data_IF_340834376560
#
_entry.id   IF_340834376560
#
_cell.length_a   1.000
_cell.length_b   1.000
_cell.length_c   1.000
_cell.angle_alpha   90.00
_cell.angle_beta   90.00
_cell.angle_gamma   90.00
#
_symmetry.space_group_name_H-M   'P 1'
#
loop_
_entity.id
_entity.type
_entity.pdbx_description
1 polymer ?
#
# COMPACT_ATOMS: atom_id res chain seq x y z
N UNK A 1 55.73 -67.22 25.60
CA UNK A 1 55.95 -65.65 25.77
C UNK A 1 54.43 -65.24 25.04
N UNK A 2 53.83 -64.35 25.55
CA UNK A 2 52.83 -64.15 25.04
C UNK A 2 52.71 -62.49 24.99
N UNK A 3 52.81 -61.74 23.71
CA UNK A 3 53.04 -60.68 23.64
C UNK A 3 51.12 -60.05 23.87
N UNK A 4 51.26 -59.30 24.42
CA UNK A 4 49.83 -58.15 24.69
C UNK A 4 50.19 -56.75 23.66
N UNK A 5 48.98 -56.88 22.81
CA UNK A 5 48.78 -55.68 21.88
C UNK A 5 48.32 -54.86 22.26
N UNK A 6 48.37 -53.66 22.36
CA UNK A 6 47.70 -52.25 23.31
C UNK A 6 47.09 -51.55 22.07
N UNK A 7 46.07 -51.88 21.82
CA UNK A 7 44.99 -50.75 20.92
C UNK A 7 44.56 -49.20 21.30
N UNK A 8 45.52 -48.68 21.21
CA UNK A 8 45.04 -47.20 21.38
C UNK A 8 43.87 -46.40 20.76
N UNK A 9 42.70 -46.41 21.47
CA UNK A 9 41.40 -45.89 20.08
C UNK A 9 41.62 -44.51 20.85
N UNK A 10 42.09 -43.40 19.97
CA UNK A 10 41.78 -42.17 19.74
C UNK A 10 40.97 -41.53 19.53
N UNK A 11 40.33 -41.09 20.80
CA UNK A 11 38.94 -40.54 20.73
C UNK A 11 39.07 -38.93 20.11
N UNK A 12 38.62 -38.83 18.89
CA UNK A 12 38.97 -37.76 17.58
C UNK A 12 37.52 -37.18 18.04
N UNK A 13 37.42 -35.89 18.66
CA UNK A 13 36.65 -34.87 19.39
C UNK A 13 36.60 -33.98 18.47
N UNK A 14 35.36 -34.21 17.35
CA UNK A 14 34.62 -32.89 16.53
C UNK A 14 34.49 -31.94 17.17
N UNK A 15 34.93 -30.99 17.19
CA UNK A 15 34.32 -29.66 17.44
C UNK A 15 33.28 -28.69 16.46
N UNK A 16 32.49 -29.25 16.80
CA UNK A 16 31.25 -28.44 16.14
C UNK A 16 31.11 -26.98 16.37
N UNK A 17 32.10 -26.26 15.53
CA UNK A 17 31.60 -25.15 15.22
C UNK A 17 30.68 -24.65 15.18
N UNK A 18 30.06 -23.02 15.44
CA UNK A 18 28.85 -22.63 15.79
C UNK A 18 28.16 -22.43 14.11
N UNK A 19 26.94 -23.15 14.02
CA UNK A 19 26.53 -23.49 12.87
C UNK A 19 26.03 -21.52 12.25
N UNK A 20 26.36 -21.60 10.87
CA UNK A 20 25.95 -19.87 11.14
C UNK A 20 24.93 -19.25 10.44
N UNK A 21 24.40 -18.19 12.00
CA UNK A 21 23.08 -17.82 12.17
C UNK A 21 22.64 -17.77 10.60
N UNK A 22 21.67 -18.75 9.84
CA UNK A 22 21.16 -18.46 8.52
C UNK A 22 20.08 -16.94 9.24
N UNK A 23 20.47 -16.34 7.91
CA UNK A 23 19.78 -14.87 7.64
C UNK A 23 18.50 -14.85 7.57
N UNK A 24 17.90 -14.49 8.80
CA UNK A 24 16.12 -14.56 8.77
C UNK A 24 15.32 -14.18 7.40
N UNK A 25 14.78 -14.49 6.82
CA UNK A 25 14.13 -14.22 5.46
C UNK A 25 13.66 -12.81 5.80
N UNK A 26 13.65 -12.42 4.79
CA UNK A 26 12.78 -10.60 5.10
C UNK A 26 11.66 -10.62 5.39
N UNK A 27 10.73 -10.08 6.08
CA UNK A 27 9.38 -9.66 6.58
C UNK A 27 8.52 -9.39 5.46
N UNK A 28 8.46 -10.16 4.68
CA UNK A 28 7.03 -9.93 2.89
C UNK A 28 5.76 -8.95 4.09
N UNK A 29 5.66 -7.94 2.93
CA UNK A 29 4.26 -7.31 3.65
C UNK A 29 4.01 -6.92 1.98
N UNK A 30 2.37 -7.14 1.93
CA UNK A 30 1.24 -7.23 0.84
C UNK A 30 0.79 -5.50 1.34
N UNK A 31 1.53 -4.41 0.68
CA UNK A 31 0.83 -3.35 0.56
C UNK A 31 0.13 -3.02 -0.54
N UNK A 32 -1.12 -1.84 0.01
CA UNK A 32 -1.82 -1.20 -0.81
C UNK A 32 -0.34 -0.04 -1.63
N UNK A 33 -0.91 0.13 -3.39
CA UNK A 33 0.12 0.71 -4.08
C UNK A 33 0.72 2.31 -3.83
N UNK A 34 -0.29 2.72 -3.11
CA UNK A 34 0.03 4.50 -2.08
C UNK A 34 0.56 4.50 -1.13
N UNK A 35 1.04 3.07 -0.66
CA UNK A 35 1.88 3.23 0.77
C UNK A 35 3.28 2.77 0.11
N UNK A 36 3.78 2.80 -1.28
CA UNK A 36 4.87 2.80 -1.86
C UNK A 36 6.01 3.28 -1.67
N UNK A 37 5.67 4.56 -1.66
CA UNK A 37 7.09 5.80 -1.46
C UNK A 37 7.48 5.83 0.46
N UNK A 38 6.37 5.74 1.25
CA UNK A 38 6.55 5.63 2.54
C UNK A 38 7.50 4.83 3.40
N UNK A 39 6.86 3.31 2.21
CA UNK A 39 7.03 2.21 3.05
C UNK A 39 8.39 1.85 2.56
N UNK A 40 8.93 2.11 1.69
CA UNK A 40 10.18 2.13 1.15
C UNK A 40 11.15 3.15 2.02
N UNK A 41 10.99 4.15 2.32
CA UNK A 41 11.47 5.02 3.46
C UNK A 41 11.58 4.58 4.83
N UNK A 42 10.12 3.68 4.94
CA UNK A 42 10.62 3.17 6.01
C UNK A 42 11.41 2.03 6.24
N UNK A 43 11.12 1.17 5.88
CA UNK A 43 12.16 -0.10 5.43
C UNK A 43 13.73 0.08 5.58
N UNK A 44 13.70 1.25 4.77
CA UNK A 44 15.66 1.69 5.21
C UNK A 44 15.75 2.35 6.49
N UNK A 45 14.54 3.22 6.70
CA UNK A 45 14.69 3.53 8.44
C UNK A 45 14.84 2.20 9.59
N UNK A 46 14.00 1.44 9.31
CA UNK A 46 14.02 -0.17 9.95
C UNK A 46 15.15 -0.61 9.42
N UNK A 47 16.09 -0.89 8.58
CA UNK A 47 17.26 -1.84 8.50
C UNK A 47 18.12 -1.04 9.24
N UNK A 48 18.45 0.23 8.95
CA UNK A 48 19.47 1.22 9.71
C UNK A 48 19.16 1.12 11.44
N UNK A 49 18.28 0.89 11.71
CA UNK A 49 17.93 0.89 13.38
C UNK A 49 17.58 -0.12 14.09
N UNK A 50 16.95 -1.31 13.39
CA UNK A 50 16.62 -2.64 13.90
C UNK A 50 17.78 -3.74 12.95
N UNK A 51 18.26 -3.56 11.82
CA UNK A 51 18.97 -4.46 10.95
C UNK A 51 18.15 -5.41 10.33
N UNK A 52 16.84 -5.57 10.37
CA UNK A 52 15.92 -6.32 9.65
C UNK A 52 15.50 -6.37 8.06
N UNK A 53 15.50 -6.94 7.45
CA UNK A 53 14.81 -6.48 6.03
C UNK A 53 13.30 -6.69 5.73
N UNK A 54 12.86 -5.90 4.89
CA UNK A 54 11.35 -6.06 4.79
C UNK A 54 11.63 -6.16 3.20
N UNK A 55 10.63 -6.73 2.65
CA UNK A 55 10.42 -6.69 1.45
C UNK A 55 8.80 -6.52 1.26
N UNK A 56 8.28 -6.21 -0.13
CA UNK A 56 7.22 -5.66 -0.57
C UNK A 56 6.43 -5.96 -1.75
N UNK A 57 4.93 -6.60 -1.80
CA UNK A 57 4.49 -6.39 -3.04
C UNK A 57 3.56 -5.44 -3.19
N UNK A 58 3.41 -4.52 -3.85
CA UNK A 58 2.79 -3.53 -4.01
C UNK A 58 1.41 -3.92 -5.36
N UNK A 59 0.10 -3.78 -5.01
CA UNK A 59 -0.71 -3.97 -5.56
C UNK A 59 -2.14 -3.13 -5.21
N UNK A 60 -3.03 -3.38 -5.84
CA UNK A 60 -4.52 -2.57 -4.88
C UNK A 60 -5.21 -3.62 -4.12
N UNK A 61 -5.38 -3.23 -3.21
CA UNK A 61 -5.74 -4.03 -1.80
C UNK A 61 -6.99 -5.33 -1.83
N UNK A 62 -7.22 -5.25 -2.91
CA UNK A 62 -8.36 -5.94 -3.33
C UNK A 62 -7.54 -7.78 -4.30
N UNK A 63 -6.65 -7.13 -5.17
CA UNK A 63 -5.93 -8.04 -5.38
C UNK A 63 -5.01 -8.62 -4.42
N UNK A 64 -3.84 -7.84 -3.51
CA UNK A 64 -3.20 -8.83 -2.51
C UNK A 64 -4.43 -9.09 -1.42
N UNK A 65 -5.40 -9.14 -0.89
CA UNK A 65 -6.63 -9.94 -0.37
C UNK A 65 -6.62 -11.13 -1.47
N UNK A 66 -7.14 -11.26 -2.74
CA UNK A 66 -7.15 -12.39 -2.64
C UNK A 66 -5.96 -13.11 -2.99
N UNK A 67 -4.70 -12.53 -2.93
CA UNK A 67 -3.76 -13.69 -3.03
C UNK A 67 -3.87 -14.12 -1.50
N UNK A 68 -3.44 -13.49 -0.65
CA UNK A 68 -3.69 -14.09 0.91
C UNK A 68 -4.81 -14.75 0.44
N UNK A 69 -6.18 -15.06 0.35
CA UNK A 69 -6.82 -16.48 0.32
C UNK A 69 -6.32 -17.47 -0.47
N UNK A 70 -5.50 -16.95 -1.71
CA UNK A 70 -5.14 -18.29 -2.41
C UNK A 70 -3.57 -18.86 -1.57
N UNK A 71 -3.39 -18.41 -0.36
CA UNK A 71 -2.12 -18.97 0.58
C UNK A 71 -0.80 -18.50 0.35
N UNK A 72 -1.27 -17.04 -0.36
CA UNK A 72 0.33 -16.40 -0.45
C UNK A 72 0.88 -16.02 0.85
N UNK A 73 1.83 -16.28 0.57
CA UNK A 73 3.24 -16.27 2.03
C UNK A 73 3.50 -14.66 2.72
N UNK A 74 2.69 -14.18 2.96
CA UNK A 74 2.82 -12.48 3.37
C UNK A 74 2.51 -12.57 4.60
N UNK A 75 3.44 -11.92 5.43
CA UNK A 75 3.39 -11.43 6.81
C UNK A 75 2.67 -10.48 7.62
N UNK A 76 2.96 -9.28 6.53
CA UNK A 76 1.82 -8.14 6.87
C UNK A 76 0.97 -7.86 5.82
N UNK A 77 -0.23 -7.52 5.92
CA UNK A 77 -1.38 -6.90 5.03
C UNK A 77 -1.74 -5.52 5.22
N UNK A 78 -1.45 -4.61 4.67
CA UNK A 78 -1.79 -3.14 4.57
C UNK A 78 -2.20 -2.89 3.08
N UNK A 79 -3.99 -2.45 3.72
CA UNK A 79 -5.24 -2.48 2.77
C UNK A 79 -5.11 -0.54 2.66
N UNK A 80 -5.83 -0.03 1.52
CA UNK A 80 -6.20 1.29 1.66
C UNK A 80 -7.74 1.63 1.86
N UNK A 81 -8.22 1.02 2.61
CA UNK A 81 -9.77 0.77 2.91
C UNK A 81 -10.06 -0.14 3.86
N UNK A 82 -10.94 -0.06 4.69
CA UNK A 82 -11.68 -0.89 5.42
C UNK A 82 -11.93 -1.70 5.22
N UNK A 83 -12.52 -2.30 3.79
CA UNK A 83 -13.63 -2.87 3.39
C UNK A 83 -13.10 -3.43 2.99
N UNK A 84 -11.70 -4.30 2.47
CA UNK A 84 -10.47 -5.17 1.90
C UNK A 84 -9.68 -5.93 3.33
N UNK A 85 -9.93 -5.12 4.34
CA UNK A 85 -9.90 -5.81 6.01
C UNK A 85 -10.12 -6.44 6.37
N UNK A 86 -11.65 -5.80 6.22
CA UNK A 86 -12.87 -6.23 6.96
C UNK A 86 -12.97 -7.88 6.15
N UNK A 87 -12.87 -8.10 4.43
CA UNK A 87 -12.42 -9.23 3.69
C UNK A 87 -12.10 -10.04 4.49
N UNK A 88 -10.34 -9.46 4.26
CA UNK A 88 -9.78 -10.57 5.01
C UNK A 88 -9.81 -10.91 6.67
N UNK A 89 -10.44 -10.48 7.33
CA UNK A 89 -10.72 -10.60 8.47
C UNK A 89 -11.56 -11.50 8.75
N UNK A 90 -13.01 -11.57 8.04
CA UNK A 90 -13.72 -12.63 7.79
C UNK A 90 -13.76 -14.29 7.58
N UNK A 91 -12.33 -13.94 6.38
CA UNK A 91 -12.09 -15.32 5.98
C UNK A 91 -10.65 -15.73 6.95
N UNK A 92 -10.47 -14.82 8.21
CA UNK A 92 -9.26 -15.63 9.23
C UNK A 92 -7.99 -15.18 8.42
N UNK A 93 -7.60 -14.47 7.65
CA UNK A 93 -6.70 -14.03 6.37
C UNK A 93 -5.84 -13.65 7.70
N UNK A 94 -6.05 -12.58 8.71
CA UNK A 94 -5.57 -12.17 9.48
C UNK A 94 -5.55 -12.13 11.10
N UNK A 95 -4.50 -11.26 11.60
CA UNK A 95 -4.68 -11.97 13.15
C UNK A 95 -5.54 -10.50 13.35
N UNK A 96 -6.89 -11.01 14.12
CA UNK A 96 -7.65 -9.80 14.29
C UNK A 96 -6.95 -8.31 15.35
N UNK A 97 -6.21 -9.26 16.43
CA UNK A 97 -5.81 -8.07 17.35
C UNK A 97 -4.40 -8.17 17.29
N UNK A 98 -4.17 -7.91 16.10
CA UNK A 98 -3.04 -6.92 15.39
C UNK A 98 -3.31 -5.85 14.79
N UNK A 99 -4.72 -6.18 14.32
CA UNK A 99 -5.08 -5.02 13.52
C UNK A 99 -5.48 -3.36 13.98
N UNK A 100 -4.90 -2.49 13.13
CA UNK A 100 -4.32 -0.98 13.36
C UNK A 100 -4.73 -0.60 12.52
N UNK A 101 -5.61 0.58 12.40
CA UNK A 101 -5.73 2.14 11.39
C UNK A 101 -4.79 2.93 11.60
N UNK A 102 -3.78 3.38 11.00
CA UNK A 102 -2.63 4.01 11.08
C UNK A 102 -2.77 5.51 10.58
N UNK A 103 -3.65 5.31 8.97
CA UNK A 103 -2.90 6.99 8.43
C UNK A 103 -4.48 7.08 7.46
N UNK A 104 -4.54 8.54 7.79
CA UNK A 104 -5.69 8.34 6.75
C UNK A 104 -5.09 9.17 4.95
N UNK A 105 -6.06 9.40 4.37
CA UNK A 105 -5.64 10.06 2.98
C UNK A 105 -6.55 11.08 2.04
N UNK A 106 -6.33 11.50 1.26
CA UNK A 106 -7.59 12.07 0.80
C UNK A 106 -7.65 12.24 -0.93
N UNK A 107 -8.81 12.13 -1.21
CA UNK A 107 -8.58 11.71 -2.93
C UNK A 107 -9.04 13.19 -3.68
N UNK A 108 -7.82 13.34 -4.01
CA UNK A 108 -7.51 14.39 -5.75
C UNK A 108 -7.69 14.45 -6.84
N UNK A 109 -8.53 15.12 -7.90
CA UNK A 109 -8.36 15.64 -9.06
C UNK A 109 -6.98 15.73 -9.08
N UNK A 110 -6.13 15.03 -10.58
CA UNK A 110 -5.24 15.69 -10.85
C UNK A 110 -5.20 15.63 -12.54
N UNK A 111 -3.59 16.28 -13.24
CA UNK A 111 -4.14 16.45 -14.44
C UNK A 111 -2.20 16.37 -14.90
N UNK A 112 -1.77 16.22 -15.70
CA UNK A 112 -0.75 16.65 -16.53
C UNK A 112 0.05 17.89 -15.82
N UNK A 113 1.54 17.96 -15.50
CA UNK A 113 1.99 19.13 -15.12
C UNK A 113 2.22 20.05 -15.99
N UNK A 114 2.86 19.53 -17.52
CA UNK A 114 2.87 20.26 -18.32
C UNK A 114 2.28 21.13 -19.40
N UNK A 115 0.62 20.72 -19.07
CA UNK A 115 0.09 21.09 -19.92
C UNK A 115 -0.68 22.88 -19.05
N UNK A 116 -1.46 23.87 -19.50
CA UNK A 116 -1.88 24.87 -18.62
C UNK A 116 -2.95 24.35 -17.53
N UNK A 117 -2.90 25.10 -16.58
CA UNK A 117 -3.70 24.81 -15.31
C UNK A 117 -5.40 24.75 -15.95
N UNK A 118 -6.25 23.56 -15.56
CA UNK A 118 -7.45 23.72 -16.03
C UNK A 118 -8.28 24.89 -14.73
N UNK A 119 -9.09 25.20 -14.64
CA UNK A 119 -9.66 26.19 -13.92
C UNK A 119 -11.26 25.36 -13.32
N UNK A 120 -10.82 23.99 -12.86
CA UNK A 120 -12.04 23.24 -12.15
C UNK A 120 -11.97 23.97 -10.92
N UNK A 121 -13.05 23.64 -10.22
CA UNK A 121 -12.94 23.42 -8.41
C UNK A 121 -14.09 22.47 -8.24
N UNK A 122 -13.90 21.72 -7.73
CA UNK A 122 -14.62 20.25 -7.09
C UNK A 122 -15.95 21.21 -6.17
N UNK A 123 -17.12 20.75 -6.10
CA UNK A 123 -18.55 21.29 -5.53
C UNK A 123 -19.44 22.20 -6.77
N UNK A 124 -20.54 22.68 -6.02
CA UNK A 124 -21.72 23.02 -6.88
C UNK A 124 -21.31 23.46 -8.67
N UNK A 125 -21.81 22.95 -9.46
CA UNK A 125 -21.23 23.10 -10.71
C UNK A 125 -20.27 22.76 -11.08
N UNK A 126 -19.70 21.76 -10.38
CA UNK A 126 -18.13 21.00 -11.06
C UNK A 126 -18.46 20.36 -12.41
N UNK A 127 -17.76 21.18 -13.26
CA UNK A 127 -18.24 20.92 -14.93
C UNK A 127 -16.83 19.52 -15.25
N UNK A 128 -16.53 19.04 -14.60
CA UNK A 128 -15.77 17.95 -15.22
C UNK A 128 -16.21 17.53 -16.50
N UNK A 129 -17.16 17.00 -16.73
CA UNK A 129 -17.27 16.00 -18.02
C UNK A 129 -17.07 17.13 -19.52
N UNK A 130 -17.63 18.51 -18.94
CA UNK A 130 -17.27 19.45 -20.15
C UNK A 130 -15.52 19.72 -20.22
N UNK A 131 -15.29 19.26 -19.52
CA UNK A 131 -13.40 19.85 -19.02
C UNK A 131 -12.50 18.76 -19.98
N UNK A 132 -13.38 17.38 -19.43
CA UNK A 132 -12.90 16.13 -19.96
C UNK A 132 -12.51 16.19 -21.53
N UNK A 133 -13.85 16.67 -21.61
CA UNK A 133 -13.86 17.10 -23.44
C UNK A 133 -14.11 15.18 -23.95
N UNK A 134 -13.40 14.61 -24.79
CA UNK A 134 -13.52 13.34 -25.04
C UNK A 134 -12.10 12.83 -24.65
N UNK A 135 -12.02 13.31 -23.89
CA UNK A 135 -10.43 12.48 -23.04
C UNK A 135 -11.47 11.11 -21.90
N UNK A 136 -10.30 10.71 -21.44
CA UNK A 136 -10.50 9.47 -20.09
C UNK A 136 -10.22 9.92 -18.81
N UNK A 137 -10.83 9.53 -17.76
CA UNK A 137 -10.98 9.62 -16.11
C UNK A 137 -9.58 8.43 -16.03
N UNK A 138 -8.42 8.62 -14.79
CA UNK A 138 -7.72 7.14 -15.01
C UNK A 138 -8.30 7.49 -13.27
N UNK A 139 -9.01 6.19 -13.22
CA UNK A 139 -8.68 5.58 -11.50
C UNK A 139 -8.34 4.41 -11.40
N UNK A 140 -8.57 3.49 -10.15
CA UNK A 140 -8.07 1.78 -9.84
C UNK A 140 -10.14 1.48 -10.46
N UNK A 141 -10.06 0.38 -11.11
CA UNK A 141 -11.51 -0.41 -11.28
C UNK A 141 -12.44 0.01 -9.97
N UNK A 142 -13.66 0.50 -10.56
CA UNK A 142 -14.40 1.28 -9.87
C UNK A 142 -14.81 -0.07 -8.98
N UNK A 143 -15.07 -1.39 -9.76
CA UNK A 143 -15.72 -2.46 -8.47
C UNK A 143 -15.25 -3.19 -7.51
N UNK A 144 -13.93 -3.02 -7.45
CA UNK A 144 -12.81 -3.88 -6.86
C UNK A 144 -11.52 -3.14 -5.97
N UNK A 145 -10.90 -2.05 -6.80
CA UNK A 145 -9.74 -1.05 -6.64
C UNK A 145 -10.16 -0.06 -5.23
N UNK A 146 -9.49 0.05 -4.28
CA UNK A 146 -10.11 1.12 -3.02
C UNK A 146 -10.09 1.98 -3.63
N UNK A 147 -9.15 3.03 -4.39
CA UNK A 147 -9.09 4.56 -5.43
C UNK A 147 -10.20 4.79 -6.36
N UNK A 148 -10.84 3.72 -7.11
CA UNK A 148 -11.91 3.37 -7.57
C UNK A 148 -13.33 3.57 -6.80
N UNK A 149 -13.89 2.89 -6.10
CA UNK A 149 -14.67 2.71 -5.13
C UNK A 149 -14.86 4.14 -4.79
N UNK A 150 -13.82 4.79 -3.98
CA UNK A 150 -14.29 6.26 -3.41
C UNK A 150 -13.91 7.01 -4.25
N UNK A 151 -13.85 6.94 -5.56
CA UNK A 151 -14.01 8.10 -6.79
C UNK A 151 -15.42 7.53 -7.45
N UNK A 152 -16.04 6.72 -7.41
CA UNK A 152 -17.75 6.23 -7.70
C UNK A 152 -18.18 6.83 -6.97
N UNK A 153 -17.95 6.71 -5.50
CA UNK A 153 -18.94 7.36 -4.60
C UNK A 153 -18.87 8.94 -4.57
N UNK A 154 -17.63 9.38 -4.56
CA UNK A 154 -17.47 10.96 -4.68
C UNK A 154 -17.88 11.70 -5.79
N UNK A 155 -17.84 10.77 -6.86
CA UNK A 155 -18.70 11.26 -8.49
C UNK A 155 -20.25 11.24 -8.26
N UNK A 156 -20.67 10.20 -7.51
CA UNK A 156 -22.05 9.77 -7.12
C UNK A 156 -22.86 10.80 -6.33
N UNK A 157 -22.44 11.40 -5.48
CA UNK A 157 -22.65 12.04 -4.75
C UNK A 157 -22.70 13.74 -5.14
N UNK A 158 -21.87 13.85 -6.16
CA UNK A 158 -21.63 15.35 -6.87
C UNK A 158 -22.69 14.76 -8.24
N UNK A 159 -23.49 13.76 -8.29
CA UNK A 159 -24.16 13.68 -9.64
C UNK A 159 -23.49 13.56 -10.46
N UNK A 160 -22.32 13.04 -10.87
CA UNK A 160 -22.05 12.91 -12.16
C UNK A 160 -21.15 11.57 -12.79
N UNK A 161 -21.32 10.83 -11.90
CA UNK A 161 -21.58 9.21 -12.01
C UNK A 161 -22.17 9.53 -13.35
N UNK A 162 -22.81 9.02 -13.48
CA UNK A 162 -23.46 8.25 -14.84
C UNK A 162 -23.07 9.05 -15.95
N UNK A 163 -22.50 10.58 -16.17
CA UNK A 163 -21.84 11.18 -17.14
C UNK A 163 -20.40 11.01 -17.01
N UNK A 164 -19.83 10.47 -16.24
CA UNK A 164 -18.67 10.14 -16.26
C UNK A 164 -17.88 8.58 -16.52
N UNK A 165 -18.92 7.81 -16.50
CA UNK A 165 -18.81 6.57 -16.06
C UNK A 165 -18.49 5.99 -17.16
N UNK A 166 -19.07 6.36 -18.25
CA UNK A 166 -18.43 5.64 -19.96
C UNK A 166 -17.07 5.96 -20.15
N UNK A 167 -16.09 7.21 -19.44
CA UNK A 167 -15.13 7.71 -19.85
C UNK A 167 -14.01 7.27 -18.57
N UNK A 168 -14.38 6.19 -17.77
CA UNK A 168 -13.74 5.63 -17.29
C UNK A 168 -11.95 5.38 -17.63
N UNK A 169 -11.00 5.62 -17.45
CA UNK A 169 -10.14 4.18 -17.74
C UNK A 169 -9.71 3.81 -16.54
N UNK A 170 -10.54 2.58 -15.89
CA UNK A 170 -10.73 1.75 -14.77
C UNK A 170 -8.94 0.93 -14.86
N UNK A 171 -7.91 0.89 -14.10
CA UNK A 171 -6.65 0.28 -14.13
C UNK A 171 -6.76 -0.69 -12.79
N UNK A 172 -5.95 -1.19 -12.29
CA UNK A 172 -5.48 -2.37 -11.60
C UNK A 172 -5.14 -1.48 -10.24
N UNK A 173 -4.53 -0.50 -10.09
CA UNK A 173 -3.98 -0.10 -9.12
C UNK A 173 -3.95 1.46 -8.64
N UNK A 174 -3.93 2.72 -7.98
CA UNK A 174 -4.14 3.59 -8.34
C UNK A 174 -2.86 4.10 -8.92
N UNK A 175 -1.61 3.69 -8.69
CA UNK A 175 -0.22 4.35 -8.90
C UNK A 175 0.15 3.83 -10.80
N UNK A 176 -0.88 2.91 -11.29
CA UNK A 176 -1.65 2.98 -13.00
C UNK A 176 -2.06 4.01 -13.33
N UNK A 177 -3.01 4.37 -12.33
CA UNK A 177 -3.73 5.71 -12.80
C UNK A 177 -2.89 6.63 -12.48
N UNK A 178 -2.25 7.11 -11.62
CA UNK A 178 -1.44 7.82 -11.74
C UNK A 178 -0.20 8.19 -12.76
N UNK A 179 0.03 6.94 -13.17
CA UNK A 179 0.86 7.00 -14.79
C UNK A 179 0.45 7.06 -15.82
N UNK A 180 -0.86 7.23 -15.96
CA UNK A 180 -1.54 7.29 -16.74
C UNK A 180 -1.89 8.51 -17.17
N UNK A 181 -1.91 9.78 -15.88
CA UNK A 181 -1.76 10.96 -16.28
C UNK A 181 -0.80 11.49 -16.38
N UNK A 182 0.38 11.01 -15.54
CA UNK A 182 1.95 11.65 -15.78
C UNK A 182 2.50 11.22 -17.01
N UNK A 183 1.93 10.41 -18.27
CA UNK A 183 2.18 10.38 -19.56
C UNK A 183 1.20 11.15 -20.68
N UNK A 184 0.55 11.58 -19.54
CA UNK A 184 -0.59 12.16 -20.58
C UNK A 184 -1.59 11.60 -21.61
N UNK A 185 -1.34 10.14 -21.30
CA UNK A 185 -2.64 9.21 -21.79
C UNK A 185 -4.18 9.18 -21.10
N UNK A 186 -4.06 9.91 -20.08
CA UNK A 186 -5.07 10.60 -19.60
C UNK A 186 -5.75 11.73 -19.13
N UNK A 187 -6.60 12.45 -19.40
CA UNK A 187 -6.68 13.69 -19.60
C UNK A 187 -6.94 14.09 -17.89
N UNK A 188 -7.39 13.74 -17.15
CA UNK A 188 -7.31 13.56 -16.01
C UNK A 188 -7.26 12.39 -14.70
N UNK A 189 -6.89 12.30 -13.75
CA UNK A 189 -7.33 10.80 -12.75
C UNK A 189 -7.68 11.39 -11.52
N UNK A 190 -8.23 10.15 -10.85
CA UNK A 190 -8.78 10.32 -9.24
C UNK A 190 -7.58 9.67 -8.36
N UNK A 191 -7.06 10.44 -7.75
CA UNK A 191 -5.70 9.60 -6.82
C UNK A 191 -5.84 9.52 -5.53
N UNK A 192 -5.07 9.48 -4.86
CA UNK A 192 -4.64 10.02 -3.25
C UNK A 192 -3.33 10.78 -3.34
N UNK A 193 -3.78 11.88 -2.52
CA UNK A 193 -3.01 12.93 -2.14
C UNK A 193 -1.58 12.94 -2.60
N UNK A 194 -1.31 11.94 -1.89
CA UNK A 194 -0.09 11.20 -1.40
C UNK A 194 0.81 11.09 -2.55
N UNK A 195 -0.06 9.99 -3.65
CA UNK A 195 0.20 9.93 -4.83
C UNK A 195 0.88 10.58 -5.80
N UNK A 196 -0.07 11.56 -5.63
CA UNK A 196 0.61 13.16 -6.62
C UNK A 196 0.78 13.91 -5.94
N UNK A 197 1.61 13.65 -4.97
CA UNK A 197 2.78 14.69 -4.43
C UNK A 197 4.57 13.80 -4.58
N UNK A 198 4.10 12.38 -4.67
CA UNK A 198 5.48 11.18 -5.26
C UNK A 198 5.67 11.62 -6.61
N UNK A 199 4.57 11.86 -7.38
CA UNK A 199 4.45 12.35 -9.02
C UNK A 199 4.65 13.80 -9.69
N UNK A 200 6.05 14.49 -9.97
CA UNK A 200 5.97 15.64 -10.22
C UNK A 200 5.54 15.87 -11.34
N UNK A 201 5.19 14.79 -12.30
CA UNK A 201 4.90 15.34 -13.88
C UNK A 201 3.33 15.55 -13.98
N UNK A 202 2.21 15.39 -11.88
CA UNK A 202 1.14 15.78 -12.43
C UNK A 202 0.98 17.04 -11.38
N UNK A 203 -0.27 17.83 -11.52
CA UNK A 203 -0.44 18.68 -10.43
C UNK A 203 -1.87 18.28 -10.11
N UNK A 204 -1.90 18.71 -8.67
CA UNK A 204 -3.71 18.69 -8.17
C UNK A 204 -4.05 19.65 -7.90
N UNK A 205 -5.65 18.98 -9.15
CA UNK A 205 -6.27 20.62 -9.73
C UNK A 205 -7.15 20.98 -8.39
N UNK A 206 -8.14 20.37 -7.89
CA UNK A 206 -8.75 20.24 -6.40
C UNK A 206 -8.70 18.64 -5.39
N UNK A 207 -8.96 18.99 -4.30
CA UNK A 207 -9.67 18.07 -3.49
C UNK A 207 -10.80 17.87 -3.38
N UNK A 208 -11.82 16.41 -3.09
CA UNK A 208 -12.80 15.68 -2.64
C UNK A 208 -13.02 16.24 -1.89
N UNK A 209 -14.70 17.06 -1.56
CA UNK A 209 -14.98 17.21 -0.29
C UNK A 209 -15.08 16.31 0.64
N UNK A 210 -15.18 16.48 1.88
CA UNK A 210 -15.50 15.47 3.06
C UNK A 210 -16.63 14.79 2.84
N UNK A 211 -17.35 13.91 2.94
CA UNK A 211 -18.63 13.42 3.10
C UNK A 211 -18.79 13.25 1.68
N UNK A 212 -18.01 13.59 0.67
CA UNK A 212 -18.21 12.66 -1.02
C UNK A 212 -18.09 11.78 -0.38
N UNK A 213 -17.83 10.96 0.37
CA UNK A 213 -17.03 9.48 0.24
C UNK A 213 -16.89 8.87 1.59
N UNK A 214 -16.62 8.25 2.05
CA UNK A 214 -16.31 7.52 3.09
C UNK A 214 -14.51 8.10 3.83
N UNK A 215 -14.47 7.93 5.01
CA UNK A 215 -13.00 8.56 4.75
C UNK A 215 -11.44 7.00 4.35
N UNK A 216 -11.17 7.87 4.31
CA UNK A 216 -10.02 6.66 3.51
C UNK A 216 -8.75 6.55 4.41
N UNK A 217 -9.50 5.46 4.95
CA UNK A 217 -8.32 4.74 5.89
C UNK A 217 -7.45 3.36 5.77
N UNK A 218 -6.37 3.41 6.56
CA UNK A 218 -5.39 2.48 6.20
C UNK A 218 -5.10 1.65 7.29
N UNK A 219 -5.76 0.34 7.07
CA UNK A 219 -5.89 -0.61 8.23
C UNK A 219 -4.48 -1.36 7.92
N UNK A 220 -3.77 -1.97 8.97
CA UNK A 220 -2.50 -2.80 8.79
C UNK A 220 -2.83 -4.15 9.96
N UNK A 221 -2.39 -5.23 9.60
CA UNK A 221 -2.29 -6.56 10.24
C UNK A 221 -1.52 -7.46 10.04
N UNK A 222 -1.20 -7.89 10.80
CA UNK A 222 -0.36 -9.15 11.07
C UNK A 222 -0.94 -10.79 9.88
N UNK A 223 -0.71 -11.15 8.92
CA UNK A 223 -1.64 -12.27 8.42
C UNK A 223 -1.52 -13.02 9.33
N UNK A 224 -2.48 -14.00 9.39
CA UNK A 224 -2.83 -15.35 9.90
C UNK A 224 -1.09 -16.64 9.88
N UNK A 225 -0.85 -16.83 8.44
CA UNK A 225 -0.10 -17.21 8.39
C UNK A 225 1.36 -16.85 8.18
N UNK A 226 1.54 -15.91 8.87
CA UNK A 226 2.74 -14.83 9.04
C UNK A 226 4.16 -16.01 9.60
N UNK A 227 5.04 -16.40 9.19
CA UNK A 227 5.90 -17.01 9.19
C UNK A 227 7.78 -16.51 10.03
N UNK A 228 7.36 -14.93 10.16
CA UNK A 228 8.08 -14.34 9.96
C UNK A 228 8.29 -13.44 11.38
N UNK A 229 9.29 -13.90 12.49
CA UNK A 229 9.18 -13.61 13.73
C UNK A 229 9.08 -12.11 14.10
N UNK A 230 9.70 -11.31 13.23
CA UNK A 230 10.17 -9.72 12.75
C UNK A 230 8.67 -9.00 12.41
N UNK A 231 7.66 -9.67 11.91
CA UNK A 231 6.32 -9.53 11.56
C UNK A 231 5.52 -8.17 12.70
N UNK A 232 5.68 -8.58 13.97
CA UNK A 232 5.09 -8.11 14.98
C UNK A 232 5.76 -6.49 14.61
N UNK A 233 7.19 -6.88 15.06
CA UNK A 233 7.89 -5.63 15.49
C UNK A 233 8.10 -4.53 14.39
N UNK A 234 8.31 -5.52 13.14
CA UNK A 234 7.65 -4.40 11.83
C UNK A 234 6.21 -3.81 12.12
N UNK A 235 5.41 -4.05 12.29
CA UNK A 235 3.94 -3.46 12.79
C UNK A 235 4.04 -2.64 13.90
N UNK A 236 4.90 -2.79 15.17
CA UNK A 236 5.05 -1.98 16.19
C UNK A 236 5.73 -0.75 15.51
N UNK A 237 6.72 -1.01 14.67
CA UNK A 237 7.90 0.03 13.96
C UNK A 237 6.81 1.37 13.17
N UNK A 238 5.90 0.32 12.54
CA UNK A 238 4.82 1.71 11.92
C UNK A 238 4.34 2.77 12.90
N UNK A 239 4.19 2.42 13.91
CA UNK A 239 3.57 3.48 14.58
C UNK A 239 4.90 4.19 15.44
N UNK A 240 5.96 4.15 15.43
CA UNK A 240 6.95 4.68 16.13
C UNK A 240 7.52 6.05 15.52
N UNK A 241 8.00 6.99 16.47
CA UNK A 241 7.90 8.57 16.19
C UNK A 241 8.71 8.61 14.76
N UNK A 242 10.11 7.70 14.51
CA UNK A 242 10.67 7.76 12.94
C UNK A 242 9.29 7.28 11.82
N UNK A 243 8.56 6.37 11.74
CA UNK A 243 8.09 5.86 10.93
C UNK A 243 6.71 7.27 10.78
N UNK A 244 6.01 7.61 11.68
CA UNK A 244 5.28 8.81 11.58
C UNK A 244 5.68 9.91 10.95
N UNK A 245 6.86 10.47 11.78
CA UNK A 245 7.56 11.72 10.64
C UNK A 245 7.97 11.08 9.18
N UNK A 246 7.95 10.46 8.83
CA UNK A 246 8.08 9.78 7.50
C UNK A 246 6.25 9.61 6.84
N UNK A 247 6.00 9.20 7.13
CA UNK A 247 4.14 9.04 6.80
C UNK A 247 4.01 10.70 6.78
N UNK A 248 4.01 11.47 7.41
CA UNK A 248 4.14 12.94 7.49
C UNK A 248 4.62 13.80 6.54
N UNK A 249 5.78 13.67 6.25
CA UNK A 249 6.89 14.13 5.12
C UNK A 249 5.73 13.80 3.74
N UNK A 250 5.69 12.46 3.64
CA UNK A 250 4.81 11.96 2.60
C UNK A 250 3.44 12.33 2.06
N UNK A 251 2.58 13.20 3.38
CA UNK A 251 1.37 13.73 2.99
C UNK A 251 0.20 12.63 3.71
N UNK A 252 0.40 11.78 4.32
CA UNK A 252 -0.05 10.87 4.91
C UNK A 252 -1.05 11.84 6.38
N UNK A 253 -2.04 11.57 6.61
CA UNK A 253 -2.40 12.12 8.07
C UNK A 253 -2.06 10.69 8.95
N UNK A 254 -1.99 10.81 10.45
CA UNK A 254 -1.67 9.82 11.27
C UNK A 254 -3.03 9.55 11.82
N UNK A 255 -3.76 8.68 12.46
CA UNK A 255 -4.62 8.45 13.39
C UNK A 255 -4.12 8.40 14.66
N UNK A 256 -4.67 9.01 15.57
CA UNK A 256 -4.57 9.16 16.97
C UNK A 256 -5.51 8.22 17.33
#
# INVERSE_FOLDING_TARGET
>A
MFRCLFVTLGLMALAMGPAPAQEARPVLVFAAASLQTAFNAIAAAWQKEKGGKVTFSYAASSALARQLEQGAPADLFASADLDWMDWAQQRNLIRPETRRTLLENTLVLIEPADRPPTPLKIGPGFALAEALGDGRLATGQVQSVPVGRYAQQALTHLGLWETIRPRIAGVENVRTALALVARGEARFGIVYATDAKAEPRVRVVDAFPAGSHPPILYPLAVTANAGNAQAQSFLDYLSSPAAIRIFEAEGFRVTR
#
